data_IF_562428418879
#
_entry.id   IF_562428418879
#
_cell.length_a   1.000
_cell.length_b   1.000
_cell.length_c   1.000
_cell.angle_alpha   90.00
_cell.angle_beta   90.00
_cell.angle_gamma   90.00
#
_symmetry.space_group_name_H-M   'P 1'
#
loop_
_entity.id
_entity.type
_entity.pdbx_description
1 polymer ?
#
# COMPACT_ATOMS: atom_id res chain seq x y z
N UNK A 1 -3.41 5.80 -8.99
CA UNK A 1 -1.65 5.54 -9.37
C UNK A 1 -1.29 4.36 -8.03
N UNK A 2 -0.37 3.53 -8.32
CA UNK A 2 0.08 2.54 -7.89
C UNK A 2 1.71 2.81 -7.42
N UNK A 3 2.03 2.78 -6.69
CA UNK A 3 3.38 2.35 -6.59
C UNK A 3 4.21 1.51 -6.64
N UNK A 4 5.33 1.21 -7.68
CA UNK A 4 6.17 0.09 -7.59
C UNK A 4 7.46 0.03 -6.86
N UNK A 5 7.91 0.79 -7.18
CA UNK A 5 8.90 1.46 -6.23
C UNK A 5 8.76 2.80 -5.48
N UNK A 6 10.15 2.69 -4.20
CA UNK A 6 10.32 4.14 -3.81
C UNK A 6 9.13 4.17 -2.47
N UNK A 7 9.54 5.00 -1.92
CA UNK A 7 8.26 5.98 -0.83
C UNK A 7 8.75 7.33 -1.18
N UNK A 8 6.98 7.71 -0.92
CA UNK A 8 7.38 9.61 -1.40
C UNK A 8 6.05 9.86 -0.30
N UNK A 9 5.54 11.24 0.15
CA UNK A 9 4.92 11.94 0.65
C UNK A 9 3.93 12.24 -0.78
N UNK A 10 2.77 12.25 -0.37
CA UNK A 10 1.91 13.04 -1.06
C UNK A 10 1.19 14.41 -0.60
N UNK A 11 1.13 15.53 -1.52
CA UNK A 11 0.46 16.30 -0.31
C UNK A 11 -0.67 16.26 -0.95
N UNK A 12 -1.75 16.88 -0.10
CA UNK A 12 -3.53 17.38 -0.37
C UNK A 12 -3.39 18.41 0.13
N UNK A 13 -2.31 19.45 0.71
CA UNK A 13 -2.53 20.82 0.76
C UNK A 13 -1.03 21.08 2.14
N UNK A 14 -0.86 22.53 2.36
CA UNK A 14 0.42 22.67 3.26
C UNK A 14 0.73 21.90 4.26
N UNK A 15 -0.84 21.59 4.97
CA UNK A 15 0.04 21.10 6.16
C UNK A 15 -0.75 19.43 6.13
N UNK A 16 -0.92 18.92 5.33
CA UNK A 16 -1.89 17.29 5.13
C UNK A 16 -0.61 17.05 3.77
N UNK A 17 0.13 15.51 4.70
CA UNK A 17 0.53 14.72 3.58
C UNK A 17 0.73 13.32 3.96
N UNK A 18 0.35 12.18 2.84
CA UNK A 18 0.44 11.04 3.24
C UNK A 18 1.42 10.20 2.89
N UNK A 19 2.48 9.06 3.52
CA UNK A 19 3.17 8.59 3.44
C UNK A 19 3.21 7.23 2.21
N UNK A 20 3.25 7.18 0.77
CA UNK A 20 2.99 5.93 0.68
C UNK A 20 3.87 5.38 0.35
N UNK A 21 3.65 3.95 -0.26
CA UNK A 21 5.35 3.15 -0.12
C UNK A 21 4.32 2.00 -1.61
N UNK A 22 4.99 1.08 -1.85
CA UNK A 22 3.80 0.04 -2.79
C UNK A 22 3.06 -0.71 -2.50
N UNK A 23 2.64 -0.79 -0.70
CA UNK A 23 1.56 -1.16 -0.18
C UNK A 23 0.45 -0.14 -0.46
N UNK A 24 0.07 0.69 -1.19
CA UNK A 24 -0.70 1.62 -0.86
C UNK A 24 -0.87 1.94 -2.37
N UNK A 25 -2.42 2.32 -2.83
CA UNK A 25 -3.23 2.91 -4.28
C UNK A 25 -3.86 4.26 -3.53
N UNK A 26 -3.62 5.23 -4.60
CA UNK A 26 -4.08 6.20 -4.32
C UNK A 26 -4.66 6.38 -5.74
N UNK A 27 -5.92 7.42 -4.83
CA UNK A 27 -6.99 7.61 -6.19
C UNK A 27 -6.63 9.33 -5.96
N UNK A 28 -6.51 9.65 -7.68
CA UNK A 28 -6.45 10.80 -8.22
C UNK A 28 -7.32 11.20 -8.84
N UNK A 29 -7.69 12.58 -8.27
CA UNK A 29 -9.45 12.95 -9.11
C UNK A 29 -9.19 13.97 -9.71
N UNK A 30 -9.57 13.72 -11.15
CA UNK A 30 -9.19 14.18 -11.81
C UNK A 30 -9.29 15.94 -12.01
N UNK A 31 -8.40 17.00 -12.35
CA UNK A 31 -8.15 18.33 -12.17
C UNK A 31 -7.89 18.94 -10.99
N UNK A 32 -7.72 17.73 -10.16
CA UNK A 32 -7.29 18.52 -8.59
C UNK A 32 -5.57 18.58 -8.68
N UNK A 33 -4.82 19.88 -8.26
CA UNK A 33 -3.40 19.69 -7.91
C UNK A 33 -3.09 18.89 -6.72
N UNK A 34 -1.89 18.12 -7.06
CA UNK A 34 -1.47 17.29 -5.92
C UNK A 34 -0.04 17.61 -5.85
N UNK A 35 1.28 17.73 -4.77
CA UNK A 35 2.38 17.97 -4.71
C UNK A 35 2.81 16.25 -4.32
N UNK A 36 4.04 15.58 -4.87
CA UNK A 36 4.46 14.94 -4.75
C UNK A 36 6.26 15.07 -3.82
N UNK A 37 6.81 14.96 -2.50
CA UNK A 37 7.53 14.78 -1.99
C UNK A 37 8.53 13.76 -2.19
N UNK A 38 9.27 13.51 -2.54
CA UNK A 38 10.55 12.28 -2.77
C UNK A 38 11.20 11.75 -1.20
N UNK A 39 11.04 10.98 -0.24
CA UNK A 39 12.09 10.65 0.86
C UNK A 39 13.32 9.78 1.04
N UNK A 40 13.41 9.25 -0.28
CA UNK A 40 14.66 8.99 -0.37
C UNK A 40 15.10 9.55 -1.96
N UNK A 41 16.57 9.29 -2.61
CA UNK A 41 17.53 9.86 -3.46
C UNK A 41 16.85 9.06 -4.57
N UNK A 42 15.94 8.48 -4.65
CA UNK A 42 16.04 7.08 -5.44
C UNK A 42 14.88 7.42 -6.41
N UNK A 43 13.87 8.30 -6.13
CA UNK A 43 12.61 8.74 -6.81
C UNK A 43 11.69 7.47 -6.63
N UNK A 44 10.55 7.62 -7.58
CA UNK A 44 9.29 6.02 -7.74
C UNK A 44 9.45 5.74 -8.87
N UNK A 45 9.03 4.73 -9.10
CA UNK A 45 8.13 3.89 -9.99
C UNK A 45 6.75 4.08 -9.77
N UNK A 46 6.00 3.94 -10.32
CA UNK A 46 4.24 4.49 -10.37
C UNK A 46 3.93 3.79 -11.81
N UNK A 47 2.86 2.96 -11.38
CA UNK A 47 1.34 2.59 -12.41
C UNK A 47 0.69 3.66 -12.82
N UNK A 48 -0.06 4.36 -13.55
CA UNK A 48 -0.73 5.14 -13.19
C UNK A 48 -2.00 4.49 -14.64
N UNK A 49 -2.91 4.40 -13.82
CA UNK A 49 -4.60 3.31 -14.32
C UNK A 49 -5.22 4.38 -14.58
N UNK A 50 -5.83 4.77 -15.79
CA UNK A 50 -6.89 5.97 -15.87
C UNK A 50 -8.01 5.30 -16.58
N UNK A 51 -9.26 5.53 -16.10
CA UNK A 51 -10.21 4.81 -16.47
C UNK A 51 -11.77 5.52 -16.84
N UNK A 52 -12.31 5.29 -18.00
CA UNK A 52 -13.29 6.13 -18.54
C UNK A 52 -14.47 6.45 -17.59
N UNK A 53 -14.98 7.23 -17.42
CA UNK A 53 -15.81 8.26 -16.53
C UNK A 53 -16.68 6.94 -16.29
N UNK A 54 -17.44 6.37 -17.24
CA UNK A 54 -18.53 5.14 -17.29
C UNK A 54 -18.37 4.14 -16.37
N UNK A 55 -17.30 3.58 -17.07
CA UNK A 55 -16.67 2.34 -15.85
C UNK A 55 -16.52 2.81 -14.43
N UNK A 56 -16.02 4.04 -14.46
CA UNK A 56 -16.27 4.13 -13.20
C UNK A 56 -17.25 4.71 -12.55
N UNK A 57 -18.41 4.81 -13.00
CA UNK A 57 -20.07 5.23 -12.18
C UNK A 57 -20.38 3.83 -11.95
N UNK A 58 -20.07 2.89 -13.45
CA UNK A 58 -21.00 1.63 -12.76
C UNK A 58 -20.01 0.94 -11.89
N UNK A 59 -18.74 0.53 -12.04
CA UNK A 59 -18.24 0.02 -10.17
C UNK A 59 -18.48 0.59 -9.05
N UNK A 60 -18.83 1.80 -8.98
CA UNK A 60 -19.02 2.81 -8.12
C UNK A 60 -21.21 2.46 -7.61
N UNK A 61 -21.35 2.28 -8.41
CA UNK A 61 -23.15 1.88 -8.44
C UNK A 61 -23.46 0.49 -8.03
N UNK A 62 -22.05 -0.62 -8.40
CA UNK A 62 -22.15 -1.81 -7.88
C UNK A 62 -21.42 -1.60 -6.58
N UNK A 63 -20.28 -1.44 -6.46
CA UNK A 63 -20.12 -1.32 -5.07
C UNK A 63 -20.83 -1.11 -3.97
N UNK A 64 -21.83 0.28 -4.65
CA UNK A 64 -22.71 1.00 -3.41
C UNK A 64 -24.23 0.41 -3.30
N UNK A 65 -24.50 -0.50 -3.94
CA UNK A 65 -25.75 -0.73 -4.39
C UNK A 65 -26.14 -2.09 -3.09
N UNK A 66 -25.76 -2.23 -2.49
CA UNK A 66 -26.05 -2.60 -1.28
C UNK A 66 -26.04 -1.79 0.29
N UNK A 67 -25.56 -0.55 0.22
CA UNK A 67 -25.66 0.31 1.30
C UNK A 67 -25.73 1.79 1.21
N UNK A 68 -26.65 2.74 1.98
CA UNK A 68 -26.78 3.99 1.75
C UNK A 68 -25.88 4.67 1.41
N UNK A 69 -25.07 5.23 0.69
CA UNK A 69 -24.08 5.79 0.22
C UNK A 69 -24.47 7.56 0.35
N UNK A 70 -25.51 7.81 1.19
CA UNK A 70 -25.06 9.23 1.63
C UNK A 70 -23.56 9.80 1.79
N UNK A 71 -23.40 11.07 1.38
CA UNK A 71 -22.45 11.83 0.72
C UNK A 71 -20.84 11.18 1.20
N UNK A 72 -20.55 10.23 1.49
CA UNK A 72 -18.95 9.31 1.92
C UNK A 72 -18.37 9.34 0.78
N UNK A 73 -17.68 10.25 0.72
CA UNK A 73 -16.62 10.27 0.02
C UNK A 73 -15.19 9.56 0.28
N UNK A 74 -14.69 8.94 -0.61
CA UNK A 74 -13.89 7.63 -0.84
C UNK A 74 -12.50 8.49 -0.53
N UNK A 75 -12.13 7.59 0.10
CA UNK A 75 -10.59 8.10 0.83
C UNK A 75 -9.87 8.24 -0.46
N UNK A 76 -8.79 9.55 -0.18
CA UNK A 76 -8.07 9.51 -1.17
C UNK A 76 -7.00 8.76 -1.54
N UNK A 77 -6.72 7.89 -0.54
CA UNK A 77 -5.66 6.67 -0.72
C UNK A 77 -6.24 5.64 0.34
N UNK A 78 -5.71 4.12 0.02
CA UNK A 78 -5.93 3.16 0.71
C UNK A 78 -4.86 1.95 1.18
N UNK A 79 -4.72 1.38 1.69
CA UNK A 79 -3.71 0.32 1.99
C UNK A 79 -4.27 -1.08 0.70
N UNK A 80 -3.46 -1.46 0.11
CA UNK A 80 -3.99 -2.52 -0.42
C UNK A 80 -4.65 -3.55 -0.40
N UNK A 81 -5.19 -4.53 -0.33
CA UNK A 81 -5.41 -5.68 -0.29
C UNK A 81 -4.14 -6.81 -0.54
N UNK A 82 -3.79 -7.60 -0.29
CA UNK A 82 -2.57 -8.74 -0.94
C UNK A 82 -2.91 -9.23 -1.96
N UNK A 83 -4.05 -9.85 -2.65
CA UNK A 83 -4.24 -9.96 -3.91
C UNK A 83 -3.98 -8.81 -4.77
N UNK A 84 -4.68 -7.44 -4.39
CA UNK A 84 -4.05 -6.14 -5.25
C UNK A 84 -3.19 -5.85 -5.38
N UNK A 85 -1.87 -6.21 -4.57
CA UNK A 85 -0.41 -6.17 -4.37
C UNK A 85 0.36 -7.26 -5.48
N UNK A 86 -0.08 -8.59 -5.04
CA UNK A 86 0.02 -9.02 -6.60
C UNK A 86 -0.27 -9.31 -7.92
N UNK A 87 -1.53 -8.66 -7.57
CA UNK A 87 -1.72 -8.26 -9.27
C UNK A 87 -1.11 -6.99 -9.98
N UNK A 88 -0.95 -6.10 -9.00
CA UNK A 88 -0.23 -4.99 -9.28
C UNK A 88 1.19 -5.13 -10.13
N UNK A 89 2.49 -6.58 -9.14
CA UNK A 89 2.70 -6.97 -9.77
C UNK A 89 3.03 -8.09 -10.65
N UNK A 90 2.11 -8.24 -11.19
CA UNK A 90 1.79 -9.48 -12.13
C UNK A 90 1.48 -8.19 -13.50
N UNK A 91 0.58 -6.99 -13.14
CA UNK A 91 0.61 -6.25 -14.53
C UNK A 91 1.51 -5.63 -14.62
N UNK A 92 2.53 -4.99 -13.65
CA UNK A 92 4.09 -4.42 -13.67
C UNK A 92 4.56 -5.10 -15.03
N UNK A 93 5.08 -6.41 -14.53
CA UNK A 93 5.30 -7.81 -14.91
C UNK A 93 5.18 -7.68 -16.62
N UNK A 94 3.89 -8.12 -17.03
CA UNK A 94 3.05 -8.39 -18.03
C UNK A 94 3.42 -6.72 -19.26
N UNK A 95 3.55 -5.54 -18.50
CA UNK A 95 3.34 -4.65 -19.42
C UNK A 95 5.17 -4.31 -19.90
N UNK A 96 5.86 -5.12 -19.53
CA UNK A 96 7.13 -5.31 -19.56
C UNK A 96 7.64 -6.34 -20.63
N UNK A 97 6.53 -7.54 -21.08
CA UNK A 97 6.66 -8.11 -21.89
C UNK A 97 7.19 -7.71 -23.58
N UNK A 98 7.82 -8.42 -24.06
CA UNK A 98 7.73 -8.46 -25.58
C UNK A 98 6.40 -8.17 -26.05
N UNK A 99 5.66 -9.23 -25.99
CA UNK A 99 4.20 -8.91 -26.43
C UNK A 99 3.36 -8.82 -25.02
N UNK A 100 1.95 -7.71 -25.08
CA UNK A 100 1.43 -7.70 -24.21
C UNK A 100 -0.22 -8.28 -24.32
N UNK A 101 -0.87 -8.97 -23.47
CA UNK A 101 -2.34 -9.15 -23.91
C UNK A 101 -2.77 -8.22 -23.29
N UNK A 102 -3.55 -7.26 -24.31
CA UNK A 102 -4.45 -6.50 -23.68
C UNK A 102 -5.40 -7.18 -22.82
N UNK A 103 -6.23 -8.25 -23.10
CA UNK A 103 -7.11 -8.79 -22.07
C UNK A 103 -7.16 -8.95 -20.65
N UNK A 104 -5.85 -9.48 -20.58
CA UNK A 104 -4.99 -10.05 -19.17
C UNK A 104 -5.11 -8.53 -18.65
N UNK A 105 -4.32 -7.54 -19.56
CA UNK A 105 -4.37 -6.05 -18.48
C UNK A 105 -5.51 -5.62 -18.02
N UNK A 106 -6.91 -5.88 -19.08
CA UNK A 106 -7.89 -5.08 -18.79
C UNK A 106 -8.51 -5.48 -17.46
N UNK A 107 -8.57 -6.89 -17.63
CA UNK A 107 -8.90 -7.81 -16.14
C UNK A 107 -8.44 -7.46 -14.92
N UNK A 108 -7.13 -7.11 -15.07
CA UNK A 108 -5.99 -7.42 -14.07
C UNK A 108 -6.28 -5.79 -13.40
N UNK A 109 -6.17 -5.40 -14.18
CA UNK A 109 -6.59 -3.73 -13.98
C UNK A 109 -8.39 -2.80 -13.90
N UNK A 110 -8.95 -3.47 -13.74
CA UNK A 110 -10.21 -3.72 -13.33
C UNK A 110 -10.46 -4.48 -11.79
N UNK A 111 -9.80 -5.39 -11.94
CA UNK A 111 -9.43 -5.97 -10.45
C UNK A 111 -8.77 -4.89 -9.20
N UNK A 112 -7.91 -4.80 -9.79
CA UNK A 112 -7.11 -3.59 -9.09
C UNK A 112 -7.87 -2.06 -8.70
N UNK A 113 -8.64 -1.97 -9.61
CA UNK A 113 -10.05 -0.99 -9.50
C UNK A 113 -10.84 -1.22 -8.36
N UNK A 114 -11.43 -2.11 -8.52
CA UNK A 114 -12.50 -2.72 -8.04
C UNK A 114 -11.78 -2.75 -6.19
N UNK A 115 -10.72 -3.61 -5.76
CA UNK A 115 -10.19 -3.96 -5.10
C UNK A 115 -9.93 -2.45 -3.91
N UNK A 116 -9.03 -1.18 -5.05
CA UNK A 116 -8.88 0.40 -4.49
C UNK A 116 -9.87 0.85 -4.25
N UNK A 117 -11.05 0.78 -4.35
CA UNK A 117 -12.74 1.57 -4.76
C UNK A 117 -13.74 0.41 -3.09
N UNK A 118 -13.32 -0.64 -3.12
CA UNK A 118 -13.43 -1.21 -1.45
C UNK A 118 -12.82 -0.65 -0.37
N UNK A 119 -11.56 -1.20 -0.69
CA UNK A 119 -10.34 -0.81 0.34
C UNK A 119 -10.54 0.90 0.86
N UNK A 120 -11.00 2.28 0.18
CA UNK A 120 -11.03 3.34 -0.26
C UNK A 120 -12.31 3.26 1.09
N UNK A 121 -13.50 3.42 0.68
CA UNK A 121 -14.84 3.38 1.10
C UNK A 121 -15.03 2.80 2.22
N UNK A 122 -14.42 1.96 2.54
CA UNK A 122 -14.11 1.34 4.27
C UNK A 122 -13.11 2.32 5.25
N UNK A 123 -12.15 2.82 4.61
CA UNK A 123 -11.70 3.53 5.32
C UNK A 123 -12.26 5.43 4.60
N UNK A 124 -12.92 5.78 3.85
CA UNK A 124 -13.87 6.80 3.64
C UNK A 124 -14.90 6.89 4.79
N UNK A 125 -15.36 5.88 5.36
CA UNK A 125 -16.09 5.46 6.37
C UNK A 125 -15.84 5.60 7.83
N UNK A 126 -14.65 5.48 8.30
CA UNK A 126 -13.75 5.92 9.06
C UNK A 126 -13.32 6.87 9.54
N UNK A 127 -13.11 7.70 8.22
CA UNK A 127 -12.53 9.26 8.37
C UNK A 127 -13.41 10.10 8.75
N UNK A 128 -14.75 9.72 8.32
CA UNK A 128 -15.94 10.77 7.99
C UNK A 128 -16.66 11.16 9.63
N UNK A 129 -15.66 10.36 10.95
CA UNK A 129 -16.49 10.50 12.13
C UNK A 129 -15.88 10.91 12.92
N UNK A 130 -15.09 11.82 12.48
CA UNK A 130 -14.52 13.22 13.29
C UNK A 130 -14.25 14.52 12.56
N UNK A 131 -14.75 15.18 13.72
CA UNK A 131 -14.51 16.92 12.65
C UNK A 131 -12.84 17.21 12.81
N UNK A 132 -12.23 17.64 12.22
CA UNK A 132 -11.13 17.91 12.10
C UNK A 132 -10.58 19.05 13.17
N UNK A 133 -10.05 18.32 14.32
CA UNK A 133 -9.40 18.46 15.23
C UNK A 133 -7.85 18.77 15.82
N UNK A 134 -7.56 19.79 15.72
CA UNK A 134 -6.11 19.92 16.68
C UNK A 134 -5.29 18.37 16.65
N UNK A 135 -6.57 17.55 17.78
CA UNK A 135 -5.73 16.66 18.09
C UNK A 135 -6.01 15.78 17.40
N UNK A 136 -6.74 15.74 16.33
CA UNK A 136 -6.80 14.80 14.54
C UNK A 136 -5.97 14.85 13.43
N UNK A 137 -5.26 16.34 13.96
CA UNK A 137 -3.99 16.78 13.04
C UNK A 137 -2.69 16.09 13.40
N UNK A 138 -2.61 16.07 14.69
CA UNK A 138 -1.40 15.13 15.41
C UNK A 138 -1.56 14.03 15.54
N UNK A 139 -2.96 13.34 15.81
CA UNK A 139 -2.28 11.91 15.72
C UNK A 139 -2.38 11.28 14.40
N UNK A 140 -2.64 12.42 13.00
CA UNK A 140 -2.64 11.72 12.00
C UNK A 140 -0.61 12.02 11.80
N UNK A 141 -0.70 13.03 11.92
CA UNK A 141 0.85 13.04 12.15
C UNK A 141 2.07 12.25 12.78
N UNK A 142 1.40 11.86 13.89
CA UNK A 142 1.90 10.59 14.24
C UNK A 142 2.28 9.50 13.39
N UNK A 143 1.17 8.67 13.32
CA UNK A 143 0.75 7.87 12.09
C UNK A 143 2.17 7.70 11.10
N UNK A 144 1.94 9.13 10.28
CA UNK A 144 2.49 9.12 8.82
C UNK A 144 4.44 9.14 9.67
N UNK A 145 4.50 9.45 10.65
CA UNK A 145 6.03 9.83 10.74
C UNK A 145 6.25 8.10 11.12
N UNK A 146 5.27 7.05 11.85
CA UNK A 146 5.68 5.68 11.75
C UNK A 146 5.88 5.43 10.73
N UNK A 147 4.80 5.04 9.54
CA UNK A 147 4.89 5.27 8.43
C UNK A 147 6.18 5.33 7.50
N UNK A 148 6.64 6.46 7.82
CA UNK A 148 7.81 7.17 7.01
C UNK A 148 8.91 6.74 7.53
N UNK A 149 9.07 6.28 8.64
CA UNK A 149 10.16 5.25 9.40
C UNK A 149 10.34 3.57 8.69
N UNK A 150 8.97 3.27 8.74
CA UNK A 150 9.41 1.83 8.54
C UNK A 150 9.21 1.94 7.00
N UNK A 151 8.88 2.74 6.35
CA UNK A 151 8.60 2.66 4.81
C UNK A 151 10.52 2.42 4.46
N UNK A 152 10.69 3.46 4.87
CA UNK A 152 12.96 3.61 4.66
C UNK A 152 13.37 2.70 4.80
N UNK A 153 13.04 2.18 6.48
CA UNK A 153 13.82 1.44 7.20
C UNK A 153 13.50 0.32 7.49
N UNK A 154 12.23 -0.60 6.84
CA UNK A 154 11.49 -1.45 7.09
C UNK A 154 12.52 -2.78 7.61
N UNK A 155 14.03 -2.68 6.92
CA UNK A 155 14.82 -3.85 7.60
C UNK A 155 15.43 -4.03 8.90
N UNK A 156 15.03 -2.30 9.48
CA UNK A 156 15.72 -2.24 10.97
C UNK A 156 14.80 -3.48 12.27
N UNK A 157 15.52 -3.64 13.25
CA UNK A 157 14.70 -4.40 14.03
C UNK A 157 13.56 -3.02 15.11
N UNK A 158 12.67 -2.86 14.20
CA UNK A 158 11.89 -2.02 14.81
C UNK A 158 10.96 -2.19 16.33
N UNK A 159 10.72 -1.85 17.38
CA UNK A 159 9.73 -2.17 18.53
C UNK A 159 8.65 -0.60 18.69
N UNK A 160 7.49 -1.31 19.08
CA UNK A 160 6.78 -0.40 19.26
C UNK A 160 6.92 0.74 20.17
N UNK A 161 7.96 0.40 21.10
CA UNK A 161 8.57 1.72 22.25
C UNK A 161 9.45 2.56 21.22
N UNK A 162 10.35 1.75 20.70
CA UNK A 162 11.07 2.55 19.49
C UNK A 162 9.93 3.93 18.57
N UNK A 163 9.29 3.54 18.00
CA UNK A 163 8.45 4.01 16.66
C UNK A 163 8.02 4.80 17.41
N UNK A 164 7.53 4.73 18.98
CA UNK A 164 6.61 5.60 19.64
C UNK A 164 7.35 6.44 20.41
N UNK A 165 8.59 6.53 20.35
CA UNK A 165 9.73 7.47 20.75
C UNK A 165 9.68 8.32 19.66
N UNK A 166 9.90 8.39 18.38
CA UNK A 166 9.57 9.38 17.51
C UNK A 166 8.89 9.95 17.14
N UNK A 167 7.24 9.23 17.26
CA UNK A 167 6.46 9.69 16.97
C UNK A 167 6.03 10.57 18.22
N UNK A 168 7.04 10.86 18.95
CA UNK A 168 6.49 11.71 20.21
C UNK A 168 5.39 11.28 21.14
N UNK A 169 4.93 10.00 21.19
CA UNK A 169 3.59 9.16 22.24
C UNK A 169 3.87 7.94 22.85
N UNK A 170 2.85 7.58 23.20
CA UNK A 170 3.22 6.53 24.42
C UNK A 170 3.08 4.85 23.21
N UNK A 171 3.59 3.85 23.63
CA UNK A 171 3.46 3.09 22.56
C UNK A 171 2.24 2.21 22.75
N UNK A 172 1.12 2.23 23.84
CA UNK A 172 -0.47 2.17 23.78
C UNK A 172 -0.82 3.56 23.20
N UNK A 173 -0.90 4.41 22.85
CA UNK A 173 -1.59 5.24 22.05
C UNK A 173 -1.17 5.64 20.66
N UNK A 174 -0.14 5.00 20.38
CA UNK A 174 0.92 4.87 18.86
C UNK A 174 -0.01 3.50 18.37
N UNK A 175 -0.47 2.38 19.42
CA UNK A 175 -0.86 1.35 19.12
C UNK A 175 -2.34 1.48 18.47
N UNK A 176 -2.91 2.37 19.25
CA UNK A 176 -4.40 2.29 18.92
C UNK A 176 -4.69 3.15 17.88
N UNK A 177 -3.90 4.44 18.01
CA UNK A 177 -4.34 5.60 16.79
C UNK A 177 -4.15 5.05 15.43
N UNK A 178 -2.43 3.92 15.55
CA UNK A 178 -2.05 3.43 14.15
C UNK A 178 -3.08 2.39 13.73
N UNK A 179 -3.70 1.73 14.20
CA UNK A 179 -4.84 0.57 13.97
C UNK A 179 -6.06 1.38 13.68
N UNK A 180 -6.55 2.21 14.15
CA UNK A 180 -7.87 3.08 14.15
C UNK A 180 -7.10 3.80 12.46
N UNK A 181 -6.36 4.64 12.21
CA UNK A 181 -6.47 4.98 10.74
C UNK A 181 -5.55 4.39 9.89
N UNK A 182 -4.94 2.77 10.00
CA UNK A 182 -4.35 2.37 9.08
C UNK A 182 -5.16 1.06 8.87
N UNK A 183 -5.81 0.61 10.03
CA UNK A 183 -6.92 -0.52 9.66
C UNK A 183 -6.04 -1.89 9.95
N UNK A 184 -4.36 -1.68 10.18
CA UNK A 184 -4.12 -2.97 10.54
C UNK A 184 -2.88 -2.19 11.47
N UNK A 185 -2.45 -3.29 12.50
CA UNK A 185 -1.44 -3.10 13.75
C UNK A 185 -0.10 -2.96 13.27
N UNK A 186 0.39 -2.08 13.74
CA UNK A 186 1.92 -1.93 13.78
C UNK A 186 3.36 -2.44 12.98
N UNK A 187 2.71 -3.58 13.89
CA UNK A 187 4.20 -4.77 13.13
C UNK A 187 3.06 -6.00 12.00
N UNK A 188 2.16 -5.67 11.62
CA UNK A 188 1.71 -6.23 10.29
C UNK A 188 1.71 -5.21 9.22
N UNK A 189 1.82 -3.80 9.58
CA UNK A 189 1.93 -3.19 8.14
C UNK A 189 3.86 -3.07 8.61
N UNK A 190 4.29 -3.16 9.16
CA UNK A 190 5.68 -3.70 8.98
C UNK A 190 6.50 -4.88 8.46
N UNK A 191 5.67 -6.17 8.42
CA UNK A 191 6.05 -7.30 7.84
C UNK A 191 5.41 -6.70 6.39
N UNK A 192 4.19 -6.05 6.54
CA UNK A 192 3.96 -6.56 4.78
C UNK A 192 4.77 -5.05 3.91
N UNK A 193 5.55 -4.29 4.32
CA UNK A 193 6.59 -3.35 3.68
C UNK A 193 7.73 -4.37 3.70
N UNK A 194 8.09 -5.14 4.68
CA UNK A 194 9.17 -5.83 4.44
C UNK A 194 8.97 -7.12 3.00
N UNK A 195 7.37 -7.67 2.93
CA UNK A 195 7.20 -8.58 1.95
C UNK A 195 7.05 -7.28 0.63
N UNK A 196 6.83 -6.56 0.96
CA UNK A 196 6.33 -5.38 -0.97
C UNK A 196 7.82 -5.85 -1.10
N UNK A 197 8.80 -5.10 -0.28
CA UNK A 197 10.52 -4.69 -0.73
C UNK A 197 10.41 -6.50 -1.31
N UNK A 198 10.29 -6.89 -0.39
CA UNK A 198 10.99 -8.77 -1.05
C UNK A 198 10.31 -9.07 -2.34
N UNK A 199 8.81 -8.45 -2.44
CA UNK A 199 8.83 -9.08 -3.61
C UNK A 199 8.77 -8.30 -5.06
N UNK A 200 9.45 -7.21 -4.54
CA UNK A 200 10.11 -6.44 -5.82
C UNK A 200 11.88 -7.05 -5.85
N UNK A 201 12.57 -7.61 -5.10
CA UNK A 201 13.70 -7.93 -4.81
C UNK A 201 13.61 -9.61 -5.65
N UNK A 202 12.74 -10.04 -5.81
CA UNK A 202 11.94 -11.17 -6.27
C UNK A 202 11.98 -11.50 -7.64
N UNK A 203 12.24 -10.26 -8.03
CA UNK A 203 11.88 -10.04 -10.04
C UNK A 203 13.20 -10.12 -10.68
N UNK A 204 13.83 -10.10 -9.78
CA UNK A 204 15.72 -10.56 -9.82
C UNK A 204 15.61 -12.58 -9.44
N UNK A 205 15.72 -13.09 -10.83
CA UNK A 205 16.14 -14.53 -10.39
C UNK A 205 17.95 -14.60 -10.36
N UNK A 206 18.63 -14.13 -10.17
CA UNK A 206 20.11 -14.34 -9.22
C UNK A 206 19.98 -14.20 -7.60
N UNK A 207 18.94 -13.70 -7.24
CA UNK A 207 19.08 -13.94 -5.70
C UNK A 207 18.08 -14.87 -5.29
N UNK A 208 18.69 -15.29 -3.98
CA UNK A 208 18.50 -16.51 -3.24
C UNK A 208 17.12 -15.97 -2.14
N UNK A 209 16.59 -16.93 -2.18
CA UNK A 209 14.98 -16.10 -0.97
C UNK A 209 15.82 -16.44 0.47
N UNK A 210 16.88 -16.80 0.90
CA UNK A 210 17.61 -16.56 2.20
C UNK A 210 18.21 -15.08 2.34
N UNK A 211 18.98 -14.50 1.14
CA UNK A 211 19.64 -13.40 0.92
C UNK A 211 18.11 -12.36 0.69
N UNK A 212 17.09 -12.52 0.03
CA UNK A 212 16.04 -11.74 0.06
C UNK A 212 15.09 -11.56 1.72
N UNK A 213 15.15 -12.45 2.24
CA UNK A 213 14.79 -12.36 3.64
C UNK A 213 16.19 -11.59 4.73
N UNK A 214 16.94 -12.03 4.68
CA UNK A 214 17.76 -11.23 5.26
C UNK A 214 18.51 -9.63 5.35
N UNK A 215 18.13 -9.19 3.71
CA UNK A 215 17.97 -8.32 3.26
C UNK A 215 16.62 -7.12 3.61
N UNK A 216 15.46 -7.95 4.17
CA UNK A 216 14.27 -7.44 4.50
C UNK A 216 14.23 -7.81 5.56
N UNK A 217 15.03 -8.23 6.50
CA UNK A 217 14.78 -8.04 7.65
C UNK A 217 14.07 -8.79 8.71
N UNK A 218 13.80 -9.88 7.82
CA UNK A 218 13.62 -11.21 8.41
C UNK A 218 14.67 -11.89 9.28
N UNK A 219 14.20 -12.73 10.45
CA UNK A 219 14.92 -13.33 11.38
C UNK A 219 15.67 -14.61 10.85
N UNK A 220 14.92 -15.13 9.94
CA UNK A 220 15.24 -16.28 8.92
C UNK A 220 14.53 -16.34 7.56
N UNK A 221 15.06 -17.37 6.77
CA UNK A 221 14.12 -17.93 5.63
C UNK A 221 12.50 -18.49 6.20
N UNK A 222 12.62 -19.35 7.09
CA UNK A 222 11.36 -19.49 7.59
C UNK A 222 10.31 -19.06 7.52
N UNK A 223 11.32 -17.96 8.56
CA UNK A 223 10.20 -17.01 9.07
C UNK A 223 9.82 -15.70 8.28
N UNK A 224 10.02 -15.64 6.73
CA UNK A 224 9.79 -15.09 5.78
C UNK A 224 9.04 -15.88 4.79
N UNK A 225 9.38 -17.12 4.77
CA UNK A 225 8.62 -18.12 3.52
C UNK A 225 6.74 -18.20 4.76
N UNK A 226 6.91 -17.93 5.69
CA UNK A 226 5.42 -18.36 6.93
C UNK A 226 5.09 -16.94 6.75
N UNK A 227 5.57 -16.05 6.78
CA UNK A 227 4.82 -14.64 6.86
C UNK A 227 4.58 -14.44 5.13
N UNK A 228 4.84 -14.73 4.08
CA UNK A 228 4.52 -14.54 2.78
C UNK A 228 3.53 -15.46 2.61
N UNK A 229 3.70 -16.60 3.06
CA UNK A 229 2.62 -17.47 2.60
C UNK A 229 1.05 -17.11 3.36
N UNK A 230 1.19 -16.28 4.87
CA UNK A 230 0.43 -16.01 5.84
C UNK A 230 -0.03 -14.78 4.84
N UNK A 231 0.55 -14.09 4.25
CA UNK A 231 0.18 -12.39 3.55
C UNK A 231 -0.49 -13.08 2.03
N UNK A 232 -0.07 -13.99 1.43
CA UNK A 232 -0.43 -14.05 -0.25
C UNK A 232 -1.21 -14.89 -0.26
N UNK A 233 -0.57 -16.12 0.26
CA UNK A 233 -1.52 -17.79 -0.02
C UNK A 233 -0.34 -18.43 -0.42
N UNK A 234 0.55 -18.26 -0.62
CA UNK A 234 1.35 -18.57 -1.99
C UNK A 234 3.16 -18.83 -1.25
N UNK A 235 3.46 -19.63 -1.30
CA UNK A 235 5.06 -19.60 -0.96
C UNK A 235 5.75 -18.65 -2.20
N UNK A 236 7.33 -18.00 -1.34
CA UNK A 236 7.97 -17.43 -2.04
C UNK A 236 8.28 -18.08 -3.66
N UNK A 237 8.56 -19.48 -3.74
CA UNK A 237 8.93 -19.89 -5.00
C UNK A 237 7.50 -19.89 -5.77
N UNK A 238 6.53 -20.73 -4.91
CA UNK A 238 5.65 -20.42 -6.20
C UNK A 238 5.00 -19.41 -6.71
N UNK A 239 5.07 -18.27 -6.19
CA UNK A 239 4.87 -16.63 -6.31
C UNK A 239 6.03 -16.41 -7.27
N UNK A 240 7.10 -16.93 -7.32
CA UNK A 240 8.29 -16.26 -8.15
C UNK A 240 8.38 -17.23 -9.63
N UNK A 241 7.53 -18.49 -9.50
CA UNK A 241 7.11 -19.38 -10.57
C UNK A 241 5.91 -18.87 -11.30
N UNK A 242 4.93 -18.50 -10.74
CA UNK A 242 3.76 -17.91 -11.55
C UNK A 242 3.94 -16.53 -11.92
N UNK A 243 4.95 -15.68 -11.55
CA UNK A 243 5.57 -14.60 -12.09
C UNK A 243 6.30 -14.60 -13.17
N UNK A 244 7.07 -15.53 -13.43
CA UNK A 244 7.41 -16.64 -14.73
C UNK A 244 6.49 -16.83 -15.76
N UNK A 245 5.75 -17.37 -15.69
CA UNK A 245 4.84 -17.97 -16.78
C UNK A 245 3.59 -16.65 -17.27
N UNK A 246 3.23 -15.16 -16.35
CA UNK A 246 2.90 -14.33 -17.15
C UNK A 246 3.68 -12.89 -17.42
#
# INVERSE_FOLDING_TARGET
>A
MLPIKGVFAKHDGPRQHFIANPNHGILLGAGRPYRISFLDQVGDESLVLDFPKEVLASLLAEAVAGEDFGSSSLAPHCLLSPASVMNRELLWRHLRQAVVDPLAVEEISLAMLTGALQAASVRGRLSDRGKQSVTMARRRQQVETVKELISLHSNQDWTLTSLARHAHTSPFHLARVFREQVGVPVHRYLIRTRLGKALEAMQSAELDFAAIAHANGFASHSHFTSSFRSLFGLTPSQSRQRMAIY
#
